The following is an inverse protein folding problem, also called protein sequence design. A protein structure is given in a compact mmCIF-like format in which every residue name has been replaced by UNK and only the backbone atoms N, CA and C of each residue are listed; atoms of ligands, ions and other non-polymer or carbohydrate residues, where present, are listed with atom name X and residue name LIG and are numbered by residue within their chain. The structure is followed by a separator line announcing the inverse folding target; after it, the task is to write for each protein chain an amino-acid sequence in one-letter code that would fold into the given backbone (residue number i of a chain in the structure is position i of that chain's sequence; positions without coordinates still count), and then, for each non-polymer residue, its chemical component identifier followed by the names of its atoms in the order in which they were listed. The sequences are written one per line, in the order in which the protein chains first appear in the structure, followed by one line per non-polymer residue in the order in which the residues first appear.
data_IF_148978843299
#
_entry.id   IF_148978843299
#
_cell.length_a   1.000
_cell.length_b   1.000
_cell.length_c   1.000
_cell.angle_alpha   90.00
_cell.angle_beta   90.00
_cell.angle_gamma   90.00
#
_symmetry.space_group_name_H-M   'P 1'
#
loop_
_entity.id
_entity.type
_entity.pdbx_description
1 polymer ?
#
# COMPACT_ATOMS: atom_id res chain seq x y z
N UNK A 1 15.84 39.29 -9.67
CA UNK A 1 16.97 38.03 -9.19
C UNK A 1 17.86 37.49 -9.62
N UNK A 2 19.00 37.14 -9.92
CA UNK A 2 19.67 36.62 -10.82
C UNK A 2 19.22 34.86 -11.03
N UNK A 3 19.22 34.00 -11.97
CA UNK A 3 18.67 33.08 -12.43
C UNK A 3 19.35 32.06 -11.74
N UNK A 4 19.74 30.96 -11.29
CA UNK A 4 20.25 29.87 -10.85
C UNK A 4 21.05 29.24 -12.15
N UNK A 5 21.02 29.35 -13.34
CA UNK A 5 21.52 28.60 -14.27
C UNK A 5 22.81 30.17 -14.85
N UNK A 6 22.49 31.16 -14.00
CA UNK A 6 24.14 32.17 -14.03
C UNK A 6 24.62 31.85 -13.25
N UNK A 7 24.11 30.90 -12.08
CA UNK A 7 25.69 30.65 -10.76
C UNK A 7 26.16 29.64 -11.35
N UNK A 8 26.56 29.40 -12.55
CA UNK A 8 27.63 27.68 -12.58
C UNK A 8 28.51 27.76 -11.62
N UNK A 9 29.16 29.05 -10.82
CA UNK A 9 30.18 28.87 -10.01
C UNK A 9 29.77 28.05 -8.87
N UNK A 10 28.25 28.26 -8.29
CA UNK A 10 27.70 28.04 -6.69
C UNK A 10 27.47 26.55 -7.36
N UNK A 11 26.58 26.23 -8.70
CA UNK A 11 25.44 25.11 -8.78
C UNK A 11 26.40 23.98 -9.86
N UNK A 12 25.79 23.19 -9.39
CA UNK A 12 25.89 22.03 -10.29
C UNK A 12 24.22 21.42 -11.20
N UNK A 13 24.61 21.28 -12.13
CA UNK A 13 22.94 20.52 -12.80
C UNK A 13 22.87 19.01 -12.80
N UNK A 14 22.05 18.73 -11.98
CA UNK A 14 21.94 17.58 -11.81
C UNK A 14 20.56 16.53 -12.71
N UNK A 15 19.55 17.39 -13.06
CA UNK A 15 18.66 17.19 -14.04
C UNK A 15 18.59 18.26 -15.33
N UNK A 16 18.75 17.94 -16.10
CA UNK A 16 18.36 18.62 -17.76
C UNK A 16 16.87 18.63 -18.31
N UNK A 17 16.50 19.87 -18.32
CA UNK A 17 15.53 20.31 -18.87
C UNK A 17 15.48 19.76 -20.58
N UNK A 18 14.79 19.03 -20.90
CA UNK A 18 14.31 19.05 -22.25
C UNK A 18 15.43 17.43 -22.34
N UNK A 19 16.42 16.56 -21.16
CA UNK A 19 17.12 15.65 -20.97
C UNK A 19 16.19 14.40 -21.24
N UNK A 20 14.81 14.33 -21.26
CA UNK A 20 13.45 13.55 -21.68
C UNK A 20 12.05 14.29 -21.65
N UNK A 21 11.62 13.88 -22.57
CA UNK A 21 9.84 14.06 -23.24
C UNK A 21 9.19 15.37 -22.12
N UNK A 22 9.82 15.04 -20.85
CA UNK A 22 8.50 15.22 -19.61
C UNK A 22 9.27 16.03 -18.79
N UNK A 23 10.62 16.50 -18.86
CA UNK A 23 12.00 17.72 -17.79
C UNK A 23 11.36 18.78 -18.49
N UNK A 24 10.51 19.51 -17.20
CA UNK A 24 10.10 21.11 -17.93
C UNK A 24 11.02 21.95 -17.34
N UNK A 25 12.10 21.66 -16.33
CA UNK A 25 12.81 23.01 -16.04
C UNK A 25 14.14 21.96 -15.86
N UNK A 26 15.44 22.58 -15.02
CA UNK A 26 16.67 22.31 -14.60
C UNK A 26 16.20 22.19 -13.32
N UNK A 27 16.92 21.09 -12.71
CA UNK A 27 17.59 20.89 -11.48
C UNK A 27 18.58 20.80 -11.06
N UNK A 28 18.96 21.88 -10.06
CA UNK A 28 20.49 21.63 -9.64
C UNK A 28 20.84 21.77 -8.37
N UNK A 29 22.17 21.09 -7.75
CA UNK A 29 22.36 21.19 -6.08
C UNK A 29 23.47 22.36 -6.19
N UNK A 30 23.59 22.81 -5.51
CA UNK A 30 24.73 23.54 -4.46
C UNK A 30 25.82 22.65 -5.23
N UNK A 31 26.97 23.03 -5.06
CA UNK A 31 28.48 22.24 -5.86
C UNK A 31 28.88 21.47 -4.51
N UNK A 32 28.79 21.44 -3.15
CA UNK A 32 29.26 21.61 -1.89
C UNK A 32 28.22 20.09 -1.53
N UNK A 33 27.03 19.69 -1.87
CA UNK A 33 26.15 18.37 -1.94
C UNK A 33 26.22 17.57 -3.47
N UNK A 34 27.04 18.10 -4.31
CA UNK A 34 27.55 17.16 -5.57
C UNK A 34 28.04 16.48 -5.19
N UNK A 35 28.66 15.88 -4.48
CA UNK A 35 29.16 14.54 -4.62
C UNK A 35 28.70 13.39 -3.74
N UNK A 36 27.31 14.26 -2.44
CA UNK A 36 26.51 13.20 -1.93
C UNK A 36 25.59 13.00 -2.78
N UNK A 37 25.13 14.23 -3.76
CA UNK A 37 23.70 13.74 -4.82
C UNK A 37 24.63 12.60 -5.90
N UNK A 38 25.49 12.40 -6.34
CA UNK A 38 26.33 11.45 -7.16
C UNK A 38 26.27 9.96 -6.26
N UNK A 39 26.95 9.93 -4.83
CA UNK A 39 26.55 8.53 -3.81
C UNK A 39 25.53 8.40 -3.94
N UNK A 40 24.31 9.37 -3.74
CA UNK A 40 22.80 8.32 -3.33
C UNK A 40 22.45 8.24 -5.01
N UNK A 41 22.69 8.81 -5.87
CA UNK A 41 22.40 8.08 -7.29
C UNK A 41 22.97 6.86 -7.24
N UNK A 42 23.95 6.92 -6.99
CA UNK A 42 24.69 5.29 -6.94
C UNK A 42 23.80 4.44 -6.13
N UNK A 43 23.60 4.63 -4.85
CA UNK A 43 23.81 3.76 -3.78
C UNK A 43 21.73 3.65 -3.33
N UNK A 44 21.65 4.41 -4.35
CA UNK A 44 19.91 4.47 -3.59
C UNK A 44 19.09 2.91 -4.13
N UNK A 45 19.77 2.14 -4.87
CA UNK A 45 19.21 0.99 -5.06
C UNK A 45 19.67 -0.59 -4.60
N UNK A 46 18.60 -0.28 -3.36
CA UNK A 46 18.51 -1.51 -2.24
C UNK A 46 18.21 -0.62 -0.96
N UNK A 47 17.68 0.97 -0.99
CA UNK A 47 17.56 1.81 0.40
C UNK A 47 16.89 2.47 0.09
N UNK A 48 15.16 2.29 0.52
CA UNK A 48 14.20 2.85 -0.03
C UNK A 48 14.46 4.39 0.55
N UNK A 49 14.59 5.04 1.97
CA UNK A 49 14.62 6.06 2.12
C UNK A 49 15.27 6.91 1.16
N UNK A 50 16.56 6.35 0.76
CA UNK A 50 17.59 7.05 -0.70
C UNK A 50 16.78 7.25 -1.60
N UNK A 51 16.24 6.04 -2.31
CA UNK A 51 14.93 6.10 -3.01
C UNK A 51 13.68 7.04 -3.29
N UNK A 52 13.65 7.37 -1.75
CA UNK A 52 12.39 8.33 -1.70
C UNK A 52 13.12 10.06 -1.86
N UNK A 53 14.49 9.95 -1.72
CA UNK A 53 15.20 11.33 -1.64
C UNK A 53 15.63 11.67 -3.30
N UNK A 54 15.68 10.65 -3.97
CA UNK A 54 16.34 10.43 -5.14
C UNK A 54 14.82 10.87 -6.08
N UNK A 55 14.02 10.01 -5.82
CA UNK A 55 12.56 10.29 -6.31
C UNK A 55 11.69 11.62 -6.49
N UNK A 56 12.20 12.09 -4.90
CA UNK A 56 11.75 13.71 -4.69
C UNK A 56 12.52 14.92 -5.25
N UNK A 57 13.63 14.24 -5.68
CA UNK A 57 14.55 15.42 -6.60
C UNK A 57 13.91 15.76 -8.01
N UNK A 58 13.75 14.26 -8.63
CA UNK A 58 13.48 13.73 -9.73
C UNK A 58 11.54 14.76 -10.01
N UNK A 59 10.65 14.41 -8.95
CA UNK A 59 9.70 14.99 -8.97
C UNK A 59 9.75 16.53 -8.96
N UNK A 60 10.67 17.07 -8.49
CA UNK A 60 10.89 18.76 -8.36
C UNK A 60 10.95 19.36 -10.12
N UNK A 61 11.22 18.39 -10.80
CA UNK A 61 11.28 18.61 -12.60
C UNK A 61 10.13 18.97 -12.97
N UNK A 62 8.74 18.53 -12.50
CA UNK A 62 7.58 18.52 -13.11
C UNK A 62 6.57 18.87 -12.39
N UNK A 63 7.08 19.21 -11.38
CA UNK A 63 5.94 19.81 -9.83
C UNK A 63 5.33 21.51 -10.27
N UNK A 64 4.48 21.44 -10.58
CA UNK A 64 4.10 23.14 -10.07
C UNK A 64 4.43 23.89 -9.43
N UNK A 65 4.78 25.02 -9.20
CA UNK A 65 5.14 26.01 -7.85
C UNK A 65 5.81 26.70 -7.99
N UNK A 66 5.10 28.35 -7.37
CA UNK A 66 5.26 29.90 -7.45
C UNK A 66 6.81 29.95 -7.81
N UNK A 67 7.15 31.05 -9.13
CA UNK A 67 8.33 31.47 -9.39
C UNK A 67 8.88 32.50 -8.57
N UNK A 68 8.77 32.39 -7.53
CA UNK A 68 9.07 33.80 -6.42
C UNK A 68 10.41 33.87 -5.89
N UNK A 69 11.37 32.17 -5.69
CA UNK A 69 12.52 32.04 -5.12
C UNK A 69 12.54 31.61 -3.54
N UNK A 70 11.20 31.78 -3.60
CA UNK A 70 11.11 31.08 -1.95
C UNK A 70 11.61 29.90 -1.67
N UNK A 71 12.21 29.76 -0.20
CA UNK A 71 12.78 28.31 0.68
C UNK A 71 11.47 28.02 0.84
N UNK A 72 11.35 26.45 0.20
CA UNK A 72 10.81 25.29 0.47
C UNK A 72 11.73 23.93 1.51
N UNK A 73 10.84 23.77 2.06
CA UNK A 73 11.35 22.00 2.83
C UNK A 73 10.57 21.56 2.13
N UNK A 74 11.21 20.08 2.18
CA UNK A 74 10.85 18.40 2.16
C UNK A 74 11.04 17.65 3.27
N UNK A 75 10.39 17.49 4.10
CA UNK A 75 10.82 16.41 4.90
C UNK A 75 10.71 15.16 4.63
N UNK A 76 11.44 14.49 4.31
CA UNK A 76 11.42 13.20 3.61
C UNK A 76 11.70 11.91 5.31
N UNK A 77 10.84 10.61 5.09
CA UNK A 77 11.55 9.36 5.20
C UNK A 77 13.46 9.27 5.33
N UNK A 78 14.23 9.86 6.40
CA UNK A 78 15.66 9.65 6.10
C UNK A 78 16.20 10.66 5.74
N UNK A 79 15.61 11.96 5.77
CA UNK A 79 16.10 13.25 5.44
C UNK A 79 15.57 13.86 4.86
N UNK A 80 16.25 15.16 4.57
CA UNK A 80 15.47 16.42 4.08
C UNK A 80 16.24 17.31 3.04
N UNK A 81 15.33 17.85 1.70
CA UNK A 81 15.35 18.48 0.87
C UNK A 81 14.99 20.14 0.93
N UNK A 82 15.58 20.71 0.49
CA UNK A 82 15.48 22.02 0.72
C UNK A 82 15.87 22.69 -0.45
N UNK A 83 14.67 23.59 -1.02
CA UNK A 83 15.02 24.12 -2.82
C UNK A 83 14.03 25.19 -3.04
N UNK A 84 14.71 25.77 -3.96
CA UNK A 84 13.62 27.35 -4.21
C UNK A 84 13.70 27.51 -6.03
N UNK A 85 12.69 27.72 -6.35
CA UNK A 85 12.63 27.89 -8.18
C UNK A 85 12.30 29.45 -8.27
N UNK A 86 13.63 29.68 -8.97
CA UNK A 86 13.52 30.87 -9.33
C UNK A 86 12.38 31.22 -10.73
N UNK A 87 12.70 32.77 -10.75
CA UNK A 87 11.59 33.68 -11.71
C UNK A 87 11.64 32.48 -13.17
N UNK A 88 12.89 31.96 -13.68
CA UNK A 88 12.78 31.14 -15.06
C UNK A 88 12.12 29.39 -14.86
N UNK A 89 11.67 29.19 -13.52
CA UNK A 89 11.34 27.87 -13.24
C UNK A 89 12.36 27.00 -12.97
N UNK A 90 13.54 27.47 -13.22
CA UNK A 90 14.54 26.52 -12.95
C UNK A 90 14.31 25.84 -11.12
N UNK A 91 15.29 24.92 -10.66
CA UNK A 91 14.75 24.77 -8.96
C UNK A 91 16.42 24.19 -9.11
N UNK A 92 16.64 24.86 -7.71
CA UNK A 92 17.81 24.83 -6.53
C UNK A 92 17.66 24.30 -5.66
N UNK A 93 18.22 23.25 -5.65
CA UNK A 93 18.38 22.42 -4.06
C UNK A 93 20.02 22.63 -3.50
N UNK A 94 19.57 23.69 -2.18
CA UNK A 94 20.61 24.61 -1.23
C UNK A 94 21.20 23.56 -0.36
N UNK A 95 20.11 23.05 0.03
CA UNK A 95 20.62 21.57 1.78
C UNK A 95 19.75 20.64 1.07
N UNK A 96 20.87 19.90 1.48
CA UNK A 96 20.14 18.33 1.09
C UNK A 96 21.18 17.29 2.58
N UNK A 97 20.18 17.27 3.02
CA UNK A 97 20.28 16.19 4.24
C UNK A 97 19.90 14.88 4.12
N UNK A 98 20.95 13.78 4.70
CA UNK A 98 20.82 12.72 4.38
C UNK A 98 21.33 11.98 5.75
N UNK A 99 19.96 11.69 6.60
CA UNK A 99 20.68 10.93 7.55
C UNK A 99 21.11 9.86 7.58
N UNK A 100 22.50 9.06 6.90
CA UNK A 100 23.51 7.98 6.90
C UNK A 100 22.85 7.36 8.37
N UNK A 101 22.92 7.74 9.34
CA UNK A 101 22.43 7.20 10.61
C UNK A 101 21.34 6.80 11.42
N UNK A 102 20.06 6.75 10.01
CA UNK A 102 18.90 6.50 10.25
C UNK A 102 18.96 4.60 10.32
N UNK A 103 19.58 4.40 11.94
CA UNK A 103 19.28 2.73 11.80
C UNK A 103 18.12 3.21 12.66
N UNK A 104 16.49 2.59 12.24
CA UNK A 104 15.69 3.02 12.97
C UNK A 104 16.00 2.15 14.28
N UNK A 105 15.63 2.51 15.27
CA UNK A 105 14.87 1.54 16.22
C UNK A 105 13.44 0.97 16.18
N UNK A 106 13.66 -0.52 16.48
CA UNK A 106 13.22 -1.98 16.08
C UNK A 106 11.65 -1.51 16.88
N UNK A 107 11.46 -0.40 17.47
CA UNK A 107 9.94 -0.22 17.64
C UNK A 107 9.26 0.83 16.69
N UNK A 108 9.55 0.97 15.79
CA UNK A 108 8.94 1.63 14.54
C UNK A 108 7.65 0.94 14.06
N UNK A 109 6.87 2.07 14.00
CA UNK A 109 5.48 2.15 13.58
C UNK A 109 5.26 1.13 12.08
N UNK A 110 5.92 1.56 11.22
CA UNK A 110 5.56 1.35 9.85
C UNK A 110 7.50 0.77 9.46
N UNK A 111 7.67 -0.33 8.67
CA UNK A 111 8.69 -0.75 8.13
C UNK A 111 8.51 -2.02 7.33
N UNK A 112 10.11 -2.19 6.77
CA UNK A 112 10.18 -4.34 6.16
C UNK A 112 10.60 -4.78 7.47
N UNK A 113 10.20 -6.00 7.46
CA UNK A 113 10.81 -7.20 8.04
C UNK A 113 11.06 -8.22 7.63
N UNK A 114 12.26 -9.07 8.28
CA UNK A 114 12.01 -10.39 7.05
C UNK A 114 11.31 -11.35 8.21
N UNK A 115 10.44 -12.03 7.80
CA UNK A 115 9.27 -12.97 8.48
C UNK A 115 10.44 -14.64 7.95
N UNK A 116 10.83 -15.59 8.25
CA UNK A 116 11.71 -16.63 8.45
C UNK A 116 11.23 -17.80 8.92
N UNK A 117 11.88 -18.58 8.22
CA UNK A 117 11.11 -20.46 8.96
C UNK A 117 12.23 -20.38 9.95
N UNK A 118 11.85 -20.56 11.40
CA UNK A 118 12.70 -21.42 12.31
C UNK A 118 12.27 -22.72 12.35
N UNK A 119 13.43 -23.68 12.25
CA UNK A 119 13.16 -25.24 11.86
C UNK A 119 13.52 -25.54 13.60
N UNK A 120 14.01 -24.67 14.52
CA UNK A 120 13.93 -25.44 15.93
C UNK A 120 12.41 -25.34 16.14
N UNK A 121 12.02 -24.28 16.25
CA UNK A 121 10.55 -24.24 16.77
C UNK A 121 9.44 -24.65 15.98
N UNK A 122 9.57 -25.08 14.86
CA UNK A 122 8.76 -25.39 13.88
C UNK A 122 7.57 -24.43 13.26
N UNK A 123 7.93 -23.10 13.32
CA UNK A 123 7.25 -21.78 13.13
C UNK A 123 7.82 -20.63 11.83
N UNK A 124 7.19 -19.96 11.71
CA UNK A 124 7.27 -18.78 11.03
C UNK A 124 7.48 -17.86 12.14
N UNK A 125 8.89 -16.60 12.09
CA UNK A 125 8.86 -15.69 13.46
C UNK A 125 9.77 -13.98 12.36
N UNK A 126 8.87 -13.39 12.61
CA UNK A 126 9.49 -12.11 12.25
C UNK A 126 10.33 -11.92 12.78
N UNK A 127 11.39 -11.62 11.99
CA UNK A 127 12.76 -10.88 12.99
C UNK A 127 13.08 -9.42 12.91
N UNK A 128 12.62 -8.90 14.54
CA UNK A 128 13.05 -7.56 14.64
C UNK A 128 14.15 -6.56 14.14
N UNK A 129 15.08 -7.51 13.24
CA UNK A 129 15.88 -6.47 12.81
C UNK A 129 14.89 -5.78 11.42
N UNK A 130 15.16 -4.76 11.76
CA UNK A 130 14.64 -3.60 10.40
C UNK A 130 15.71 -3.80 9.05
N UNK A 131 14.74 -3.52 7.68
CA UNK A 131 15.36 -3.73 6.75
C UNK A 131 14.95 -2.74 5.75
N UNK A 132 16.21 -2.08 5.24
CA UNK A 132 15.72 -0.71 4.21
C UNK A 132 15.86 -1.23 3.05
N UNK A 133 15.19 -2.47 2.27
CA UNK A 133 15.14 -3.00 1.03
C UNK A 133 14.56 -4.13 1.28
N UNK A 134 13.92 -4.68 0.22
CA UNK A 134 13.28 -6.05 0.47
C UNK A 134 14.63 -7.25 -0.20
N UNK A 135 14.93 -8.32 0.53
CA UNK A 135 15.75 -9.21 -0.11
C UNK A 135 15.62 -9.88 -1.05
N UNK A 136 15.67 -9.57 -2.05
CA UNK A 136 15.23 -9.58 -3.39
C UNK A 136 16.13 -10.91 -4.01
N UNK A 137 17.31 -11.22 -3.60
CA UNK A 137 18.22 -12.29 -3.18
C UNK A 137 17.69 -13.93 -3.37
N UNK A 138 16.50 -13.34 -2.34
CA UNK A 138 16.20 -14.82 -2.30
C UNK A 138 14.35 -15.49 -2.70
N UNK A 139 14.07 -16.15 -2.75
CA UNK A 139 13.26 -16.63 -3.49
C UNK A 139 12.24 -18.39 -3.37
N UNK A 140 11.23 -18.16 -3.57
CA UNK A 140 11.22 -19.30 -3.70
C UNK A 140 10.39 -19.76 -5.02
N UNK A 141 11.60 -20.61 -5.71
CA UNK A 141 11.09 -21.08 -7.14
C UNK A 141 11.54 -19.83 -8.08
N UNK A 142 12.71 -18.79 -7.58
CA UNK A 142 13.06 -17.57 -8.36
C UNK A 142 11.71 -16.73 -7.98
N UNK A 143 11.00 -16.59 -7.44
CA UNK A 143 10.14 -15.48 -7.17
C UNK A 143 10.10 -15.07 -5.84
N UNK A 144 10.52 -13.99 -4.92
CA UNK A 144 10.50 -13.71 -4.10
C UNK A 144 9.15 -13.37 -3.56
N UNK A 145 8.88 -13.12 -2.06
CA UNK A 145 7.34 -13.31 -1.86
C UNK A 145 7.34 -12.31 -0.55
N UNK A 146 6.07 -11.31 -1.02
CA UNK A 146 6.64 -9.95 -0.08
C UNK A 146 4.87 -9.98 0.48
N UNK A 147 4.58 -9.43 1.47
CA UNK A 147 3.06 -8.80 2.12
C UNK A 147 3.08 -7.49 2.60
N UNK A 148 1.96 -7.02 2.00
CA UNK A 148 1.48 -5.68 2.88
C UNK A 148 0.46 -6.04 3.64
N UNK A 149 0.98 -5.71 4.72
CA UNK A 149 0.01 -6.16 6.42
C UNK A 149 -1.46 -4.94 6.25
N UNK A 150 -2.33 -5.41 5.94
CA UNK A 150 -3.52 -4.94 6.82
C UNK A 150 -3.69 -4.60 8.28
N UNK A 151 -4.15 -4.46 9.34
CA UNK A 151 -4.52 -4.10 10.47
C UNK A 151 -4.25 -5.33 11.55
N UNK A 152 -3.01 -5.32 11.78
CA UNK A 152 -2.71 -6.38 12.88
C UNK A 152 -2.08 -5.80 13.89
N UNK A 153 -2.29 -6.71 15.22
CA UNK A 153 -2.10 -6.32 16.83
C UNK A 153 -0.20 -5.70 16.72
N UNK A 154 0.49 -6.70 16.41
CA UNK A 154 2.15 -6.73 16.25
C UNK A 154 1.91 -7.27 14.60
N UNK A 155 4.00 -6.72 14.32
CA UNK A 155 4.24 -7.02 13.23
C UNK A 155 4.88 -9.04 13.30
N UNK A 156 4.81 -9.54 14.60
CA UNK A 156 4.92 -11.10 14.75
C UNK A 156 3.16 -11.78 14.01
N UNK A 157 2.10 -11.42 14.60
CA UNK A 157 1.11 -12.02 14.35
C UNK A 157 1.19 -11.33 13.03
N UNK A 158 1.41 -10.33 12.42
CA UNK A 158 1.15 -10.00 10.64
C UNK A 158 1.90 -11.51 10.22
N UNK A 159 3.49 -11.61 10.79
CA UNK A 159 4.14 -12.58 9.78
C UNK A 159 3.65 -14.15 9.87
N UNK A 160 3.16 -14.48 11.17
CA UNK A 160 3.03 -15.53 11.59
C UNK A 160 1.29 -15.87 10.75
N UNK A 161 0.40 -15.24 10.34
CA UNK A 161 -0.89 -15.14 10.17
C UNK A 161 -0.54 -15.20 8.47
N UNK A 162 0.12 -14.38 7.87
CA UNK A 162 0.15 -13.86 6.18
C UNK A 162 0.98 -14.94 5.41
N UNK A 163 2.11 -15.75 6.00
CA UNK A 163 2.32 -16.98 5.44
C UNK A 163 1.41 -17.66 4.75
N UNK A 164 0.29 -18.27 6.10
CA UNK A 164 -0.83 -18.98 5.08
C UNK A 164 -1.82 -18.03 4.34
N UNK A 165 -2.08 -17.14 4.06
CA UNK A 165 -2.55 -16.41 3.19
C UNK A 165 -1.71 -16.57 1.65
N UNK A 166 -0.07 -15.80 1.73
CA UNK A 166 0.46 -16.20 1.03
C UNK A 166 0.48 -17.48 0.63
N UNK A 167 0.59 -18.42 0.85
CA UNK A 167 0.47 -19.88 0.71
C UNK A 167 -0.70 -19.73 -0.01
N UNK A 168 -1.42 -19.75 0.31
CA UNK A 168 -3.29 -20.09 0.18
C UNK A 168 -2.99 -19.61 -1.78
N UNK A 169 -2.83 -18.04 -1.54
CA UNK A 169 -3.00 -17.21 -2.59
C UNK A 169 -2.34 -17.80 -3.71
N UNK A 170 -0.84 -18.42 -3.69
CA UNK A 170 0.39 -18.81 -4.93
C UNK A 170 0.41 -20.09 -4.69
N UNK A 171 -0.69 -21.04 -4.39
CA UNK A 171 -0.71 -22.25 -4.64
C UNK A 171 0.45 -23.05 -3.67
N UNK A 172 0.97 -22.63 -2.56
CA UNK A 172 2.53 -23.42 -2.64
C UNK A 172 2.21 -24.56 -1.39
N UNK A 173 3.03 -25.65 -1.75
CA UNK A 173 2.91 -26.79 -0.90
C UNK A 173 4.50 -25.93 0.20
N UNK A 174 3.62 -26.54 1.85
CA UNK A 174 4.04 -26.17 2.37
C UNK A 174 5.53 -26.76 2.92
N UNK A 175 5.96 -27.99 2.56
CA UNK A 175 7.02 -28.60 2.38
C UNK A 175 8.31 -28.12 1.70
N UNK A 176 7.61 -26.74 0.87
CA UNK A 176 8.58 -26.72 -0.20
C UNK A 176 9.18 -25.14 0.52
N UNK A 177 8.18 -24.42 0.90
CA UNK A 177 8.35 -22.96 1.72
C UNK A 177 9.06 -23.40 3.35
N UNK A 178 9.05 -24.30 4.27
CA UNK A 178 8.92 -24.26 5.31
C UNK A 178 10.92 -25.02 5.41
N UNK A 179 11.17 -24.22 4.76
CA UNK A 179 12.57 -24.73 4.74
C UNK A 179 13.54 -23.98 5.23
N UNK A 180 15.18 -24.14 6.10
CA UNK A 180 15.97 -23.33 6.32
C UNK A 180 16.33 -22.33 5.64
N UNK A 181 16.78 -20.93 6.49
CA UNK A 181 16.35 -19.74 5.66
C UNK A 181 15.37 -19.70 4.45
N UNK A 182 14.83 -19.90 4.11
CA UNK A 182 13.01 -19.20 3.74
C UNK A 182 12.24 -18.11 4.07
N UNK A 183 12.46 -17.30 3.66
CA UNK A 183 11.71 -15.88 4.02
C UNK A 183 10.98 -15.34 3.31
N UNK A 184 9.82 -14.46 3.50
CA UNK A 184 9.38 -13.46 3.13
C UNK A 184 9.67 -12.20 3.53
N UNK A 185 9.25 -10.72 2.45
CA UNK A 185 9.32 -9.74 3.70
C UNK A 185 8.11 -9.33 3.79
N UNK A 186 7.68 -8.69 4.65
CA UNK A 186 6.52 -7.99 5.38
C UNK A 186 7.06 -6.98 5.86
N UNK A 187 6.00 -6.05 4.71
CA UNK A 187 6.03 -4.42 5.31
C UNK A 187 4.73 -4.58 5.96
N UNK A 188 5.26 -3.97 7.18
CA UNK A 188 3.95 -3.82 8.15
C UNK A 188 3.92 -2.55 8.23
N UNK A 189 3.09 -2.06 9.41
CA UNK A 189 2.68 -0.34 9.47
C UNK A 189 1.30 -0.61 10.33
N UNK A 190 1.44 -0.18 11.82
CA UNK A 190 0.68 0.17 12.79
C UNK A 190 -0.14 1.43 12.54
N UNK A 191 -1.23 0.90 12.25
CA UNK A 191 -2.41 2.20 12.28
C UNK A 191 -1.74 3.18 10.82
N UNK A 192 -2.61 3.92 10.73
CA UNK A 192 -2.40 5.00 9.21
C UNK A 192 -2.42 4.36 7.67
N UNK A 193 -3.41 3.37 7.28
CA UNK A 193 -3.08 2.41 6.00
C UNK A 193 -3.47 3.83 4.91
N UNK A 194 -3.71 5.13 5.49
CA UNK A 194 -4.20 6.32 4.24
C UNK A 194 -2.74 6.87 4.09
N UNK A 195 -1.82 7.00 4.90
CA UNK A 195 -0.80 7.86 4.91
C UNK A 195 0.16 7.88 3.52
N UNK A 196 0.32 9.58 3.42
CA UNK A 196 1.11 9.49 2.24
C UNK A 196 2.30 8.89 2.47
N UNK A 197 3.19 9.26 3.75
CA UNK A 197 4.30 8.84 4.15
C UNK A 197 4.57 7.38 3.78
N UNK A 198 3.31 6.05 4.17
CA UNK A 198 3.54 4.56 4.24
C UNK A 198 3.42 4.89 2.71
N UNK A 199 2.84 5.33 1.57
CA UNK A 199 2.65 4.85 -0.08
C UNK A 199 4.05 5.06 -0.71
N UNK A 200 4.57 6.41 0.14
CA UNK A 200 5.86 6.76 -0.72
C UNK A 200 7.36 5.92 -0.15
N UNK A 201 6.67 4.92 1.19
CA UNK A 201 7.94 3.78 1.28
C UNK A 201 7.39 2.41 0.50
N UNK A 202 6.23 2.28 0.45
CA UNK A 202 5.97 1.04 -0.25
C UNK A 202 5.75 1.47 -1.72
N UNK A 203 6.14 2.45 -2.56
CA UNK A 203 6.55 2.93 -3.78
C UNK A 203 7.90 2.50 -3.69
N UNK A 204 8.75 3.40 -2.38
CA UNK A 204 9.83 3.06 -3.16
C UNK A 204 10.33 1.13 -3.13
N UNK A 205 10.03 0.42 -2.28
CA UNK A 205 10.00 -1.24 -2.73
C UNK A 205 9.90 -1.46 -4.00
N UNK A 206 9.08 -0.92 -4.50
CA UNK A 206 8.64 -1.62 -5.80
C UNK A 206 9.53 -0.76 -6.71
N UNK A 207 9.40 0.28 -6.77
CA UNK A 207 10.62 0.80 -7.35
C UNK A 207 11.98 -0.18 -7.64
N UNK A 208 12.66 -0.93 -6.19
CA UNK A 208 13.51 -1.61 -5.78
C UNK A 208 13.58 -2.97 -6.69
N UNK A 209 12.35 -3.51 -6.32
CA UNK A 209 12.14 -4.41 -7.13
C UNK A 209 11.92 -4.54 -8.95
N UNK A 210 11.42 -3.46 -8.76
CA UNK A 210 11.56 -2.99 -10.14
C UNK A 210 12.92 -3.03 -10.99
N UNK A 211 13.64 -2.14 -10.45
CA UNK A 211 15.04 -1.82 -10.99
C UNK A 211 15.91 -2.99 -10.24
N UNK A 212 15.74 -3.94 -10.22
CA UNK A 212 16.78 -5.28 -10.17
C UNK A 212 15.84 -6.11 -10.86
N UNK A 213 14.92 -5.81 -11.77
CA UNK A 213 14.14 -7.30 -12.58
C UNK A 213 13.47 -8.22 -11.91
N UNK A 214 12.93 -8.07 -10.63
CA UNK A 214 13.11 -9.35 -9.20
C UNK A 214 11.33 -9.66 -9.79
N UNK A 215 11.13 -10.88 -9.79
CA UNK A 215 10.33 -11.51 -9.46
C UNK A 215 9.34 -11.46 -8.38
N UNK A 216 8.16 -10.62 -7.96
CA UNK A 216 7.64 -10.44 -7.05
C UNK A 216 6.63 -10.87 -7.05
N UNK A 217 5.42 -11.68 -5.87
CA UNK A 217 4.52 -11.94 -5.19
C UNK A 217 4.23 -11.70 -4.28
N UNK A 218 3.10 -10.54 -4.40
CA UNK A 218 2.68 -9.59 -3.15
C UNK A 218 1.78 -9.82 -2.93
N UNK A 219 1.61 -10.21 -1.72
CA UNK A 219 0.22 -10.38 -1.27
C UNK A 219 -0.28 -9.10 -0.13
N UNK A 220 -1.67 -8.57 -0.71
CA UNK A 220 -2.17 -7.40 -0.17
C UNK A 220 -3.05 -7.00 0.47
N UNK A 221 -3.05 -7.09 1.71
CA UNK A 221 -4.18 -7.93 2.83
C UNK A 221 -4.84 -6.46 3.41
N UNK A 222 -6.73 -6.45 3.56
CA UNK A 222 -7.08 -5.89 4.65
C UNK A 222 -6.86 -4.30 4.03
N UNK A 223 -6.45 -3.58 5.47
CA UNK A 223 -6.45 -2.02 4.97
C UNK A 223 -4.93 -1.63 4.25
N UNK A 224 -3.58 -2.50 4.09
CA UNK A 224 -2.67 -2.69 3.27
C UNK A 224 -3.09 -2.30 1.99
N UNK A 225 -4.10 -2.93 1.78
CA UNK A 225 -4.61 -2.22 -0.21
C UNK A 225 -4.83 -1.14 -0.13
N UNK A 226 -5.20 -0.19 1.03
CA UNK A 226 -5.25 1.15 0.50
C UNK A 226 -3.75 2.11 0.11
N UNK A 227 -3.15 1.80 1.46
CA UNK A 227 -1.88 2.06 1.46
C UNK A 227 -0.82 1.58 -0.34
N UNK A 228 -1.33 0.41 -0.86
CA UNK A 228 -0.87 -0.39 -1.93
C UNK A 228 -1.48 0.86 -3.39
N UNK A 229 -2.48 0.90 -3.06
CA UNK A 229 -3.60 1.56 -4.08
C UNK A 229 -2.64 2.97 -4.45
N UNK A 230 -2.62 3.40 -3.31
CA UNK A 230 -2.08 4.91 -3.12
C UNK A 230 -0.87 4.98 -3.65
N UNK A 231 0.64 3.96 -3.76
CA UNK A 231 1.63 3.53 -3.99
C UNK A 231 1.68 3.49 -5.74
N UNK A 232 0.97 2.29 -5.95
CA UNK A 232 0.43 2.00 -7.28
C UNK A 232 0.06 3.55 -8.24
N UNK A 233 -0.87 4.42 -7.64
CA UNK A 233 -1.26 5.72 -8.03
C UNK A 233 -0.16 6.60 -8.35
N UNK A 234 0.72 6.68 -7.45
CA UNK A 234 1.74 7.41 -7.73
C UNK A 234 2.84 6.94 -8.47
N UNK A 235 3.26 5.71 -8.43
CA UNK A 235 3.51 4.84 -9.43
C UNK A 235 3.28 5.44 -11.09
N UNK A 236 1.61 5.19 -11.37
CA UNK A 236 1.57 5.68 -12.41
C UNK A 236 1.21 6.83 -13.17
N UNK A 237 1.01 7.55 -12.22
CA UNK A 237 1.42 9.06 -12.26
C UNK A 237 2.67 10.06 -12.71
N UNK A 238 3.82 8.95 -12.18
CA UNK A 238 5.24 9.78 -13.10
C UNK A 238 5.56 8.34 -13.44
N UNK A 239 4.78 8.12 -14.93
CA UNK A 239 5.80 6.79 -15.96
C UNK A 239 7.40 7.20 -15.88
N UNK A 240 7.47 8.38 -16.16
CA UNK A 240 9.07 8.71 -16.37
C UNK A 240 10.09 7.93 -15.36
N UNK A 241 9.40 8.31 -13.75
CA UNK A 241 10.36 7.99 -12.93
C UNK A 241 10.63 6.64 -13.06
N UNK A 242 9.72 5.51 -13.38
CA UNK A 242 9.64 4.71 -13.26
C UNK A 242 10.45 4.22 -14.79
N UNK A 243 10.41 4.68 -15.82
CA UNK A 243 11.42 4.37 -17.35
C UNK A 243 13.15 4.84 -16.69
N UNK A 244 13.52 5.32 -15.68
CA UNK A 244 14.46 5.89 -15.46
C UNK A 244 15.25 5.05 -14.21
N UNK A 245 14.07 4.05 -13.81
CA UNK A 245 14.49 3.14 -12.63
C UNK A 245 14.16 1.89 -12.55
N UNK A 246 13.03 1.61 -13.44
CA UNK A 246 12.94 0.46 -13.82
C UNK A 246 13.36 -0.24 -15.11
N UNK A 247 13.72 -1.53 -15.83
CA UNK A 247 13.03 -2.07 -17.35
C UNK A 247 11.68 -1.56 -17.45
N UNK A 248 11.41 -1.31 -18.82
CA UNK A 248 10.08 -1.27 -19.14
C UNK A 248 9.02 -2.80 -18.96
N UNK A 249 10.06 -3.69 -19.29
CA UNK A 249 9.25 -5.30 -18.95
C UNK A 249 9.06 -5.61 -17.58
N UNK A 250 10.12 -5.08 -16.28
CA UNK A 250 10.34 -5.19 -15.16
C UNK A 250 8.38 -5.19 -14.29
N UNK A 251 7.63 -4.44 -15.27
CA UNK A 251 6.31 -3.83 -14.46
C UNK A 251 5.65 -5.50 -14.09
N UNK A 252 5.53 -6.61 -15.49
CA UNK A 252 5.06 -7.38 -15.71
C UNK A 252 5.52 -8.59 -14.40
N UNK A 253 6.56 -8.74 -13.86
CA UNK A 253 7.34 -9.31 -12.78
C UNK A 253 6.61 -9.37 -11.11
N UNK A 254 5.72 -8.18 -11.46
CA UNK A 254 4.81 -8.14 -10.37
C UNK A 254 3.76 -8.87 -10.26
N UNK A 255 3.16 -9.69 -9.30
CA UNK A 255 1.98 -10.07 -9.96
C UNK A 255 1.71 -10.24 -8.30
N UNK A 256 0.17 -9.49 -8.05
CA UNK A 256 -0.50 -8.83 -7.02
C UNK A 256 -1.74 -10.21 -6.75
N UNK A 257 -2.26 -10.20 -5.25
CA UNK A 257 -2.82 -10.76 -5.05
C UNK A 257 -3.42 -9.80 -3.78
N UNK A 258 -4.85 -9.48 -3.68
CA UNK A 258 -5.60 -8.98 -3.00
C UNK A 258 -6.04 -9.86 -1.98
N UNK A 259 -6.04 -9.83 -0.71
CA UNK A 259 -6.89 -10.68 0.33
C UNK A 259 -7.66 -9.94 1.58
N UNK A 260 -8.86 -10.08 1.23
CA UNK A 260 -9.60 -9.16 1.77
C UNK A 260 -9.42 -7.53 1.80
N UNK A 261 -9.00 -6.95 0.42
CA UNK A 261 -8.81 -5.29 0.57
C UNK A 261 -9.51 -4.40 0.96
N UNK A 262 -9.06 -3.65 1.81
CA UNK A 262 -9.89 -2.15 2.11
C UNK A 262 -9.24 -0.83 2.16
N UNK A 263 -10.05 -0.12 2.25
CA UNK A 263 -9.55 1.43 1.61
C UNK A 263 -10.39 2.15 0.60
N UNK A 264 -10.03 3.21 0.21
CA UNK A 264 -10.36 3.95 -0.80
C UNK A 264 -9.64 3.59 -2.42
N UNK A 265 -10.27 3.31 -3.30
CA UNK A 265 -9.96 2.86 -4.52
C UNK A 265 -9.83 1.44 -4.52
N UNK A 266 -10.03 0.72 -3.44
CA UNK A 266 -10.06 -0.76 -3.33
C UNK A 266 -10.95 -1.63 -3.75
N UNK A 267 -12.10 -1.07 -4.41
CA UNK A 267 -13.24 -1.89 -5.52
C UNK A 267 -12.54 -2.60 -6.50
N UNK A 268 -13.22 -3.68 -6.94
CA UNK A 268 -12.67 -5.47 -7.36
C UNK A 268 -12.13 -4.12 -8.75
N UNK A 269 -13.34 -3.53 -9.78
CA UNK A 269 -13.09 -3.00 -10.87
C UNK A 269 -11.99 -1.73 -10.68
N UNK A 270 -11.67 -0.93 -9.28
CA UNK A 270 -10.80 -0.35 -9.81
C UNK A 270 -9.22 -0.35 -9.05
N UNK A 271 -9.19 -2.19 -8.70
CA UNK A 271 -7.83 -2.56 -8.56
C UNK A 271 -7.77 -3.46 -10.18
N UNK A 272 -8.34 -3.90 -10.39
CA UNK A 272 -8.52 -4.25 -12.01
C UNK A 272 -7.72 -3.45 -12.99
N UNK A 273 -8.23 -2.35 -13.37
CA UNK A 273 -7.74 -1.07 -13.83
C UNK A 273 -7.23 -1.20 -13.43
N UNK A 274 -6.25 -0.50 -12.13
CA UNK A 274 -5.29 0.05 -11.70
C UNK A 274 -4.24 -1.28 -12.10
N UNK A 275 -4.30 -2.26 -11.85
CA UNK A 275 -3.26 -3.29 -12.33
C UNK A 275 -3.02 -3.18 -13.72
N UNK A 276 -3.80 -3.26 -14.37
CA UNK A 276 -3.90 -3.42 -16.12
C UNK A 276 -3.18 -1.92 -15.91
N UNK A 277 -3.29 -0.52 -15.85
CA UNK A 277 -2.69 0.66 -16.51
C UNK A 277 -1.23 1.00 -15.54
N UNK A 278 -0.99 -0.04 -14.64
CA UNK A 278 0.09 0.01 -13.96
C UNK A 278 1.31 -0.93 -14.38
N UNK A 279 0.66 -1.96 -15.29
CA UNK A 279 1.71 -2.94 -16.08
C UNK A 279 1.22 -4.17 -15.11
N UNK A 280 0.94 -4.22 -13.84
CA UNK A 280 1.52 -5.51 -13.00
C UNK A 280 -0.06 -6.71 -13.21
N UNK A 281 0.93 -7.78 -12.95
CA UNK A 281 0.05 -8.96 -13.06
C UNK A 281 -1.00 -9.43 -11.89
N UNK A 282 -2.65 -8.72 -12.27
CA UNK A 282 -3.49 -8.91 -10.96
C UNK A 282 -3.66 -10.91 -11.19
N UNK A 283 -3.39 -11.53 -9.84
CA UNK A 283 -3.40 -12.86 -10.02
C UNK A 283 -5.04 -12.93 -9.78
N UNK A 284 -5.45 -12.60 -7.68
CA UNK A 284 -6.88 -12.73 -7.66
C UNK A 284 -7.27 -11.44 -6.78
N UNK A 285 -8.72 -11.35 -6.59
CA UNK A 285 -9.07 -10.30 -5.35
C UNK A 285 -10.11 -11.85 -4.49
N UNK A 286 -9.60 -11.80 -3.41
CA UNK A 286 -10.25 -12.37 -2.44
C UNK A 286 -10.92 -11.64 -1.46
N UNK A 287 -12.60 -11.42 -1.84
CA UNK A 287 -13.35 -10.42 -0.64
C UNK A 287 -14.30 -11.40 0.59
N UNK A 288 -13.59 -10.55 1.46
CA UNK A 288 -14.97 -11.67 2.33
C UNK A 288 -16.35 -11.19 2.06
N UNK A 289 -17.33 -11.76 1.63
CA UNK A 289 -18.47 -11.37 1.81
C UNK A 289 -19.28 -10.83 2.82
N UNK A 290 -18.94 -11.14 3.86
CA UNK A 290 -19.28 -10.55 5.16
C UNK A 290 -18.44 -9.24 6.20
N UNK A 291 -17.63 -9.02 5.07
CA UNK A 291 -17.32 -7.41 5.75
C UNK A 291 -17.35 -6.20 4.86
N UNK A 292 -18.10 -5.47 5.85
CA UNK A 292 -18.70 -4.07 5.52
C UNK A 292 -17.94 -3.43 5.85
N UNK A 293 -16.93 -3.22 5.98
CA UNK A 293 -15.51 -2.70 5.46
C UNK A 293 -15.38 -2.08 4.42
N UNK A 294 -15.50 -2.61 3.34
CA UNK A 294 -15.78 -3.29 1.96
C UNK A 294 -16.69 -2.55 1.29
N UNK A 295 -16.84 -1.86 0.75
CA UNK A 295 -17.79 -0.87 -0.11
C UNK A 295 -18.67 -1.57 -1.13
N UNK A 296 -17.60 -2.70 -1.71
CA UNK A 296 -18.59 -3.55 -2.81
C UNK A 296 -19.54 -4.81 -2.16
N UNK A 297 -19.24 -5.02 -0.87
CA UNK A 297 -19.61 -6.19 0.11
C UNK A 297 -20.93 -4.67 0.69
N UNK A 298 -20.70 -3.63 1.53
CA UNK A 298 -21.87 -2.89 1.33
C UNK A 298 -23.34 -2.88 0.07
N UNK A 299 -22.58 -2.42 -0.96
CA UNK A 299 -23.22 -2.11 -2.24
C UNK A 299 -24.25 -3.29 -2.60
N UNK A 300 -23.73 -4.91 -2.48
CA UNK A 300 -24.13 -5.99 -2.67
C UNK A 300 -25.01 -6.77 -1.54
N UNK A 301 -24.91 -6.11 -0.41
CA UNK A 301 -25.66 -6.64 0.68
C UNK A 301 -27.16 -5.28 0.97
N UNK A 302 -26.80 -4.19 0.49
CA UNK A 302 -27.99 -3.05 -0.14
C UNK A 302 -28.79 -3.57 -1.12
N UNK A 303 -28.46 -4.07 -2.08
CA UNK A 303 -28.72 -4.70 -3.49
C UNK A 303 -29.85 -5.94 -2.61
N UNK A 304 -29.32 -6.97 -2.00
CA UNK A 304 -29.83 -7.99 -1.68
C UNK A 304 -31.22 -7.92 -0.92
N UNK A 305 -31.00 -6.20 0.20
CA UNK A 305 -31.63 -5.73 1.00
C UNK A 305 -32.82 -5.20 0.56
N UNK A 306 -33.33 -4.54 -0.62
CA UNK A 306 -34.44 -4.18 -1.96
C UNK A 306 -35.06 -5.10 -2.54
N UNK A 307 -34.01 -6.03 -2.69
CA UNK A 307 -34.41 -7.28 -3.32
C UNK A 307 -35.53 -8.66 -2.58
N UNK A 308 -35.62 -8.17 -1.13
CA UNK A 308 -35.90 -8.98 0.48
C UNK A 308 -37.19 -8.01 0.07
N UNK A 309 -36.71 -6.67 0.20
CA UNK A 309 -38.26 -6.28 0.50
C UNK A 309 -39.06 -5.94 -0.14
N UNK A 310 -38.44 -5.48 -1.74
CA UNK A 310 -39.18 -5.95 -2.73
C UNK A 310 -40.63 -7.26 -2.90
N UNK A 311 -39.98 -8.23 -2.54
CA UNK A 311 -40.74 -9.73 -2.28
C UNK A 311 -41.83 -9.52 -1.22
N UNK A 312 -41.26 -8.85 -0.17
CA UNK A 312 -42.63 -8.66 0.74
C UNK A 312 -42.66 -9.76 1.38
N UNK A 313 -41.22 -10.65 1.80
CA UNK A 313 -40.88 -11.57 2.93
C UNK A 313 -41.15 -11.87 4.31
N UNK A 314 -40.68 -10.50 4.42
CA UNK A 314 -40.39 -10.18 5.78
C UNK A 314 -41.35 -10.31 6.54
N UNK A 315 -41.84 -11.06 7.55
CA UNK A 315 -43.20 -11.56 8.22
C UNK A 315 -42.05 -11.22 9.69
N UNK A 316 -42.54 -10.22 10.45
CA UNK A 316 -41.34 -10.01 11.59
C UNK A 316 -40.72 -8.68 12.00
N UNK A 317 -41.66 -7.84 12.52
CA UNK A 317 -41.58 -6.42 13.34
C UNK A 317 -40.07 -5.64 13.09
N UNK A 318 -39.28 -5.85 12.73
CA UNK A 318 -37.53 -5.49 12.94
C UNK A 318 -37.27 -4.42 11.18
N UNK A 319 -38.13 -4.21 10.14
CA UNK A 319 -37.77 -3.61 8.53
C UNK A 319 -38.61 -3.26 7.96
N UNK A 320 -39.53 -2.30 9.21
CA UNK A 320 -40.87 -2.08 8.45
C UNK A 320 -40.27 -0.40 8.02
N UNK A 321 -39.17 -0.20 8.41
CA UNK A 321 -38.87 1.28 8.49
C UNK A 321 -37.96 1.81 7.69
N UNK A 322 -37.32 0.78 6.90
CA UNK A 322 -36.20 1.37 5.88
C UNK A 322 -36.39 1.52 4.69
N UNK A 323 -37.29 2.73 4.17
CA UNK A 323 -37.89 2.99 2.93
C UNK A 323 -37.23 3.98 2.73
N UNK A 324 -35.35 3.56 2.31
CA UNK A 324 -35.28 4.26 1.24
C UNK A 324 -33.31 3.76 1.16
N UNK A 325 -32.65 3.48 0.45
CA UNK A 325 -31.03 3.51 0.05
C UNK A 325 -30.27 4.31 1.26
N UNK A 326 -30.75 5.56 1.17
CA UNK A 326 -29.95 6.52 1.53
C UNK A 326 -30.21 6.47 3.27
N UNK A 327 -31.02 6.21 3.69
CA UNK A 327 -31.20 6.18 5.17
C UNK A 327 -30.17 5.23 5.63
N UNK A 328 -30.51 3.96 4.70
CA UNK A 328 -29.24 2.39 5.37
C UNK A 328 -28.11 2.81 5.41
N UNK A 329 -27.63 3.40 4.07
CA UNK A 329 -26.36 3.78 3.77
C UNK A 329 -25.45 4.83 5.16
N UNK A 330 -26.53 5.37 4.97
CA UNK A 330 -26.35 6.52 6.31
C UNK A 330 -25.75 5.80 7.64
N UNK A 331 -27.20 4.94 7.97
CA UNK A 331 -26.84 4.39 8.70
C UNK A 331 -25.75 3.11 9.16
N UNK A 332 -25.35 2.24 7.85
CA UNK A 332 -24.18 1.35 7.96
C UNK A 332 -23.17 2.26 8.56
N UNK A 333 -23.13 3.61 7.48
CA UNK A 333 -21.90 4.13 7.32
C UNK A 333 -21.77 5.39 8.51
N UNK A 334 -22.37 5.54 9.20
CA UNK A 334 -22.21 6.24 10.98
C UNK A 334 -21.82 4.66 11.78
N UNK A 335 -22.65 3.83 11.87
CA UNK A 335 -21.60 2.28 12.65
C UNK A 335 -20.21 2.07 12.48
N UNK A 336 -20.21 2.35 11.36
CA UNK A 336 -18.97 2.16 10.32
C UNK A 336 -17.22 2.92 11.29
N UNK A 337 -17.87 4.09 10.89
CA UNK A 337 -17.60 5.29 11.30
C UNK A 337 -17.34 5.61 12.97
N UNK A 338 -18.07 5.10 14.25
CA UNK A 338 -18.02 5.36 15.26
C UNK A 338 -17.28 4.57 16.15
N UNK A 339 -17.25 2.91 15.17
CA UNK A 339 -16.92 1.82 16.07
C UNK A 339 -17.33 1.72 17.27
N UNK A 340 -18.70 1.93 16.94
CA UNK A 340 -19.59 1.57 18.60
C UNK A 340 -21.21 0.61 18.21
N UNK A 341 -20.73 -0.31 19.46
CA UNK A 341 -21.79 -1.54 18.99
C UNK A 341 -22.93 -1.30 19.33
N UNK A 342 -23.48 -0.07 19.57
CA UNK A 342 -24.78 0.15 19.59
C UNK A 342 -25.67 1.14 18.87
N UNK A 343 -24.99 1.48 17.61
CA UNK A 343 -25.76 1.95 16.21
C UNK A 343 -26.50 0.58 15.83
N UNK A 344 -27.21 -0.28 16.55
CA UNK A 344 -27.87 -2.09 16.50
C UNK A 344 -28.58 -2.07 14.70
N UNK A 345 -29.43 -0.78 14.41
CA UNK A 345 -30.37 -1.01 13.32
C UNK A 345 -29.71 -1.03 11.96
N UNK A 346 -28.61 -0.68 11.81
CA UNK A 346 -28.04 -0.65 10.45
C UNK A 346 -27.26 -2.60 10.27
N UNK A 347 -26.83 -2.86 11.57
CA UNK A 347 -26.66 -4.80 11.76
C UNK A 347 -27.80 -5.37 11.67
N UNK A 348 -28.76 -5.08 11.76
CA UNK A 348 -30.16 -5.81 11.76
C UNK A 348 -30.08 -5.79 10.30
N UNK A 349 -30.35 -5.09 9.54
CA UNK A 349 -30.48 -4.94 8.00
C UNK A 349 -29.50 -5.90 7.53
N UNK A 350 -28.64 -5.21 7.76
CA UNK A 350 -27.12 -6.42 6.62
C UNK A 350 -27.36 -7.98 7.56
N UNK A 351 -27.76 -7.92 8.90
CA UNK A 351 -27.91 -9.33 9.54
C UNK A 351 -29.23 -9.90 8.90
N UNK A 352 -29.88 -9.30 8.77
CA UNK A 352 -30.99 -10.20 8.01
C UNK A 352 -30.74 -10.37 6.26
N UNK A 353 -30.39 -9.60 5.51
CA UNK A 353 -29.33 -10.41 4.16
C UNK A 353 -28.71 -11.43 4.22
N UNK A 354 -27.67 -10.90 5.55
CA UNK A 354 -26.40 -12.13 5.69
C UNK A 354 -27.53 -13.36 5.75
N UNK A 355 -28.54 -13.62 6.77
CA UNK A 355 -29.01 -14.25 7.38
C UNK A 355 -30.37 -14.67 6.74
N UNK A 356 -30.72 -14.26 5.35
CA UNK A 356 -31.06 -14.84 4.20
C UNK A 356 -30.70 -15.51 2.95
N UNK A 357 -29.16 -14.56 2.55
CA UNK A 357 -28.81 -15.54 1.90
C UNK A 357 -28.24 -17.06 2.17
N UNK A 358 -27.92 -16.71 3.36
CA UNK A 358 -27.84 -18.19 4.68
C UNK A 358 -28.72 -19.23 4.95
N UNK A 359 -30.45 -18.36 4.89
CA UNK A 359 -31.28 -19.26 4.96
C UNK A 359 -32.19 -20.10 4.12
N UNK A 360 -31.01 -19.43 2.83
CA UNK A 360 -31.70 -20.43 1.60
C UNK A 360 -30.40 -21.82 1.13
N UNK A 361 -29.42 -21.73 2.52
CA UNK A 361 -28.42 -22.68 2.31
C UNK A 361 -28.17 -23.60 3.54
N UNK A 362 -29.01 -23.36 4.52
CA UNK A 362 -30.00 -24.54 5.64
C UNK A 362 -28.60 -24.39 6.83
N UNK A 363 -29.30 -23.95 7.75
CA UNK A 363 -29.01 -24.67 9.39
C UNK A 363 -28.15 -24.09 10.29
N UNK A 364 -27.71 -22.93 10.52
CA UNK A 364 -26.85 -22.35 11.46
C UNK A 364 -27.47 -21.15 11.84
N UNK A 365 -28.35 -20.26 12.61
CA UNK A 365 -28.89 -19.23 12.64
C UNK A 365 -27.80 -17.95 13.54
N UNK A 366 -26.74 -17.98 14.66
CA UNK A 366 -26.47 -17.45 15.54
C UNK A 366 -24.65 -17.15 15.01
N UNK A 367 -24.17 -18.15 14.01
CA UNK A 367 -22.29 -18.17 14.23
C UNK A 367 -21.91 -17.04 12.89
N UNK A 368 -22.88 -17.02 12.17
CA UNK A 368 -22.20 -16.04 11.07
C UNK A 368 -22.94 -14.73 10.98
N UNK A 369 -23.61 -14.11 12.40
CA UNK A 369 -23.75 -12.95 12.34
C UNK A 369 -22.49 -12.66 13.10
N UNK A 370 -22.24 -13.79 13.70
CA UNK A 370 -20.76 -13.00 14.80
C UNK A 370 -19.28 -13.05 13.85
N UNK A 371 -19.68 -14.27 12.92
CA UNK A 371 -18.25 -13.81 11.94
C UNK A 371 -18.74 -12.87 11.04
N UNK A 372 -19.84 -12.18 10.81
CA UNK A 372 -19.44 -10.79 9.99
C UNK A 372 -19.33 -10.05 10.77
N UNK A 373 -19.92 -9.97 11.68
CA UNK A 373 -19.03 -8.74 12.51
C UNK A 373 -17.84 -8.83 13.43
N UNK A 374 -17.49 -10.07 13.81
CA UNK A 374 -15.95 -10.13 13.68
C UNK A 374 -14.90 -9.85 12.58
N UNK A 375 -15.50 -10.10 11.80
CA UNK A 375 -14.75 -9.92 10.56
C UNK A 375 -14.92 -8.14 10.20
N UNK A 376 -15.81 -7.48 10.48
CA UNK A 376 -16.36 -6.27 10.08
C UNK A 376 -15.48 -5.49 11.05
N UNK A 377 -15.39 -5.61 12.27
CA UNK A 377 -15.00 -4.84 13.46
C UNK A 377 -14.14 -5.28 14.74
N UNK A 378 -13.62 -7.19 14.18
CA UNK A 378 -12.68 -7.02 14.79
C UNK A 378 -11.65 -7.94 14.61
N UNK A 379 -10.83 -8.49 14.88
CA UNK A 379 -9.52 -9.34 14.54
C UNK A 379 -9.90 -10.85 13.32
N UNK A 380 -11.10 -11.23 12.96
CA UNK A 380 -11.95 -11.91 12.30
C UNK A 380 -12.04 -11.42 11.10
N UNK A 381 -10.96 -10.68 10.44
CA UNK A 381 -10.60 -10.44 9.24
C UNK A 381 -9.38 -10.95 8.83
N UNK A 382 -7.92 -10.70 9.58
CA UNK A 382 -7.38 -11.33 10.12
C UNK A 382 -6.80 -12.80 9.09
N UNK A 383 -7.75 -13.09 9.70
CA UNK A 383 -7.36 -14.69 9.01
C UNK A 383 -8.24 -15.02 7.63
N UNK A 384 -8.56 -14.11 7.31
CA UNK A 384 -9.41 -14.35 5.96
C UNK A 384 -8.51 -14.31 4.91
N UNK A 385 -8.02 -15.22 4.37
CA UNK A 385 -7.05 -15.71 3.28
C UNK A 385 -7.73 -15.70 1.95
#
# INVERSE_FOLDING_TARGET
MTSISQLNRTWQLIIRKDGSSNVSRNVYVIKQHYSLWENLKQTHTGNYYKTIIVRTAYQLCSMAGARNGESKSLDLEGGSLHYTIDAKGDVGIYLLEINDSISPSGNQNTGVYRVEYDQEDKKWKTNNEYRQHLELDHGWNNIHYAAVSGQFETKEDAGEMLIEHIRNAYKLVERDINQLNNHFSLFWQKDQHSSDKHASILLALLQQAMARDARVNWLVHGEGAGTFVSAMKKLEANPQYQRMMAHEESQQYQNVYFSNPRGKGTRKKQLEALCEKVGFNLVEINQNPYDLKNRDNQLAVFKEAQLIAAKGILSGGLVAGLVSQTSLEKSVGTALGTGDPSTAVAFAAAGVVIANDVRSKLGGYGRNLWKGMGSTFGSGNQSWA
#
